data_IF_419093017505
#
_entry.id   IF_419093017505
#
_cell.length_a   1.000
_cell.length_b   1.000
_cell.length_c   1.000
_cell.angle_alpha   90.00
_cell.angle_beta   90.00
_cell.angle_gamma   90.00
#
_symmetry.space_group_name_H-M   'P 1'
#
loop_
_entity.id
_entity.type
_entity.pdbx_description
1 polymer ?
2 non-polymer ?
3 non-polymer ?
4 water ?
#
# COMPACT_ATOMS: atom_id res chain seq x y z
N UNK A 3 -25.35 7.78 -17.94
CA UNK A 3 -24.00 8.21 -17.49
C UNK A 3 -23.04 7.01 -17.39
N UNK A 4 -23.10 6.30 -16.26
CA UNK A 4 -22.32 5.06 -16.09
C UNK A 4 -23.14 3.86 -16.52
N UNK A 5 -22.53 3.01 -17.34
CA UNK A 5 -23.19 1.82 -17.88
C UNK A 5 -22.79 0.57 -17.12
N UNK A 6 -23.10 0.55 -15.82
CA UNK A 6 -22.80 -0.56 -14.93
C UNK A 6 -23.98 -0.66 -14.02
N UNK A 7 -24.30 -1.87 -13.61
CA UNK A 7 -25.39 -2.07 -12.66
C UNK A 7 -25.02 -1.60 -11.25
N UNK A 8 -26.02 -1.16 -10.47
CA UNK A 8 -25.83 -0.81 -9.05
C UNK A 8 -25.13 -1.91 -8.25
N UNK A 9 -25.47 -3.15 -8.53
CA UNK A 9 -24.93 -4.27 -7.79
C UNK A 9 -23.42 -4.42 -8.01
N UNK A 10 -23.00 -4.25 -9.25
CA UNK A 10 -21.57 -4.33 -9.54
C UNK A 10 -20.85 -3.08 -9.03
N UNK A 11 -21.46 -1.91 -9.19
CA UNK A 11 -20.87 -0.68 -8.66
C UNK A 11 -20.60 -0.84 -7.16
N UNK A 12 -21.56 -1.38 -6.41
CA UNK A 12 -21.38 -1.58 -4.95
C UNK A 12 -20.32 -2.61 -4.59
N UNK A 13 -20.18 -3.64 -5.43
CA UNK A 13 -19.10 -4.60 -5.23
C UNK A 13 -17.76 -3.93 -5.42
N UNK A 14 -17.64 -3.08 -6.43
CA UNK A 14 -16.41 -2.35 -6.67
C UNK A 14 -16.14 -1.44 -5.47
N UNK A 15 -17.16 -0.76 -4.99
CA UNK A 15 -17.01 0.17 -3.88
C UNK A 15 -16.39 -0.53 -2.66
N UNK A 16 -16.87 -1.75 -2.38
CA UNK A 16 -16.31 -2.53 -1.27
C UNK A 16 -14.83 -2.82 -1.51
N UNK A 17 -14.44 -3.12 -2.74
CA UNK A 17 -13.03 -3.36 -3.04
C UNK A 17 -12.17 -2.13 -2.76
N UNK A 18 -12.67 -0.95 -3.13
CA UNK A 18 -11.94 0.28 -2.87
C UNK A 18 -11.91 0.60 -1.38
N UNK A 19 -13.03 0.48 -0.68
CA UNK A 19 -13.06 0.73 0.77
C UNK A 19 -12.19 -0.23 1.54
N UNK A 20 -12.28 -1.51 1.17
CA UNK A 20 -11.46 -2.52 1.86
C UNK A 20 -9.97 -2.31 1.57
N UNK A 21 -9.64 -1.98 0.31
CA UNK A 21 -8.26 -1.67 -0.05
C UNK A 21 -7.73 -0.47 0.72
N UNK A 22 -8.54 0.56 0.86
CA UNK A 22 -8.11 1.73 1.62
C UNK A 22 -7.79 1.37 3.06
N UNK A 23 -8.67 0.60 3.68
CA UNK A 23 -8.50 0.25 5.09
C UNK A 23 -7.26 -0.61 5.28
N UNK A 24 -7.04 -1.56 4.39
CA UNK A 24 -5.91 -2.48 4.53
C UNK A 24 -4.59 -1.75 4.30
N UNK A 25 -4.55 -0.85 3.32
CA UNK A 25 -3.32 -0.09 3.08
C UNK A 25 -3.03 0.80 4.30
N UNK A 26 -4.03 1.44 4.90
CA UNK A 26 -3.79 2.25 6.10
C UNK A 26 -3.24 1.41 7.23
N UNK A 27 -3.77 0.21 7.41
CA UNK A 27 -3.31 -0.66 8.50
C UNK A 27 -1.87 -1.13 8.25
N UNK A 28 -1.55 -1.49 7.01
CA UNK A 28 -0.19 -1.92 6.69
C UNK A 28 0.76 -0.76 6.93
N UNK A 29 0.40 0.43 6.50
CA UNK A 29 1.33 1.56 6.64
C UNK A 29 1.54 1.87 8.13
N UNK A 30 0.48 1.81 8.92
CA UNK A 30 0.59 2.01 10.38
C UNK A 30 1.50 0.96 11.03
N UNK A 31 1.30 -0.29 10.67
CA UNK A 31 2.07 -1.39 11.28
C UNK A 31 3.54 -1.25 10.90
N UNK A 32 3.80 -0.97 9.62
CA UNK A 32 5.20 -0.91 9.17
C UNK A 32 5.90 0.37 9.55
N UNK A 33 5.13 1.43 9.75
CA UNK A 33 5.70 2.64 10.29
C UNK A 33 6.18 2.37 11.71
N UNK A 34 5.39 1.65 12.51
CA UNK A 34 5.81 1.25 13.84
C UNK A 34 7.08 0.39 13.79
N UNK A 35 7.09 -0.59 12.90
CA UNK A 35 8.27 -1.48 12.76
C UNK A 35 9.53 -0.73 12.35
N UNK A 36 9.41 0.20 11.39
CA UNK A 36 10.55 1.04 11.01
C UNK A 36 11.12 1.73 12.21
N UNK A 37 10.25 2.27 13.07
CA UNK A 37 10.70 2.96 14.26
C UNK A 37 11.45 2.07 15.21
N UNK A 38 10.96 0.86 15.42
CA UNK A 38 11.63 -0.06 16.33
C UNK A 38 12.97 -0.50 15.78
N UNK A 39 13.03 -0.78 14.49
CA UNK A 39 14.26 -1.20 13.86
C UNK A 39 15.26 -0.05 13.88
N UNK A 40 14.82 1.13 13.48
CA UNK A 40 15.75 2.26 13.32
C UNK A 40 16.38 2.58 14.67
N UNK A 41 15.57 2.48 15.72
CA UNK A 41 16.02 2.80 17.07
C UNK A 41 16.98 1.78 17.64
N UNK A 42 16.86 0.52 17.20
CA UNK A 42 17.67 -0.57 17.72
C UNK A 42 18.83 -0.99 16.82
N UNK A 43 18.91 -0.40 15.64
CA UNK A 43 20.03 -0.59 14.71
C UNK A 43 20.79 0.74 14.61
N UNK A 44 21.91 0.85 15.30
CA UNK A 44 22.72 2.07 15.24
C UNK A 44 23.48 2.18 13.92
N UNK A 45 23.88 3.41 13.60
CA UNK A 45 24.69 3.66 12.41
C UNK A 45 23.85 3.76 11.16
N UNK A 46 24.43 3.34 10.03
CA UNK A 46 23.91 3.68 8.69
C UNK A 46 23.42 2.53 7.78
N UNK A 47 23.61 1.27 8.16
CA UNK A 47 23.26 0.13 7.27
C UNK A 47 21.83 0.14 6.68
N UNK A 48 20.86 0.54 7.49
CA UNK A 48 19.44 0.54 7.10
C UNK A 48 19.01 1.92 6.59
N UNK A 49 19.94 2.86 6.52
CA UNK A 49 19.57 4.25 6.29
C UNK A 49 18.95 4.45 4.92
N UNK A 50 19.42 3.75 3.89
CA UNK A 50 18.87 3.99 2.56
C UNK A 50 17.41 3.55 2.50
N UNK A 51 17.08 2.52 3.28
CA UNK A 51 15.72 1.98 3.27
C UNK A 51 14.80 2.93 4.01
N UNK A 52 15.30 3.48 5.12
CA UNK A 52 14.57 4.48 5.89
C UNK A 52 14.26 5.71 5.04
N UNK A 53 15.25 6.19 4.30
CA UNK A 53 15.06 7.37 3.46
C UNK A 53 13.96 7.14 2.41
N UNK A 54 13.95 5.98 1.78
CA UNK A 54 12.92 5.65 0.78
C UNK A 54 11.55 5.48 1.44
N UNK A 55 11.50 4.81 2.58
CA UNK A 55 10.23 4.64 3.29
C UNK A 55 9.61 5.99 3.61
N UNK A 56 10.42 6.91 4.14
CA UNK A 56 9.93 8.23 4.49
C UNK A 56 9.46 9.02 3.30
N UNK A 57 10.14 8.85 2.16
CA UNK A 57 9.76 9.58 0.95
C UNK A 57 8.47 9.05 0.36
N UNK A 58 8.28 7.74 0.41
CA UNK A 58 7.10 7.09 -0.22
C UNK A 58 5.86 7.04 0.68
N UNK A 59 6.05 6.98 1.99
CA UNK A 59 4.90 6.90 2.93
C UNK A 59 3.77 7.89 2.67
N UNK A 60 4.08 9.18 2.50
CA UNK A 60 2.97 10.11 2.30
C UNK A 60 2.17 9.84 1.02
N UNK A 61 2.83 9.30 -0.01
CA UNK A 61 2.15 8.96 -1.25
C UNK A 61 1.21 7.78 -1.02
N UNK A 62 1.65 6.81 -0.23
CA UNK A 62 0.79 5.67 0.07
C UNK A 62 -0.43 6.10 0.87
N UNK A 63 -0.21 7.01 1.81
CA UNK A 63 -1.33 7.57 2.55
C UNK A 63 -2.31 8.26 1.58
N UNK A 64 -1.74 9.06 0.68
CA UNK A 64 -2.56 9.79 -0.28
C UNK A 64 -3.38 8.84 -1.13
N UNK A 65 -2.79 7.71 -1.47
CA UNK A 65 -3.46 6.70 -2.26
C UNK A 65 -4.59 6.08 -1.45
N UNK A 66 -4.34 5.73 -0.20
CA UNK A 66 -5.46 5.24 0.63
C UNK A 66 -6.63 6.22 0.72
N UNK A 67 -6.34 7.51 0.79
CA UNK A 67 -7.36 8.52 0.87
C UNK A 67 -8.15 8.60 -0.42
N UNK A 68 -7.44 8.51 -1.54
CA UNK A 68 -8.10 8.45 -2.84
C UNK A 68 -9.07 7.29 -2.91
N UNK A 69 -8.62 6.12 -2.44
CA UNK A 69 -9.48 4.95 -2.52
C UNK A 69 -10.77 5.17 -1.75
N UNK A 70 -10.68 5.83 -0.59
CA UNK A 70 -11.86 6.13 0.24
C UNK A 70 -12.80 7.11 -0.50
N UNK A 71 -12.24 8.07 -1.22
CA UNK A 71 -13.02 9.02 -2.01
C UNK A 71 -13.71 8.32 -3.18
N UNK A 72 -13.01 7.39 -3.81
CA UNK A 72 -13.64 6.60 -4.89
C UNK A 72 -14.77 5.73 -4.34
N UNK A 73 -14.57 5.13 -3.18
CA UNK A 73 -15.65 4.39 -2.51
C UNK A 73 -16.87 5.29 -2.36
N UNK A 74 -16.71 6.51 -1.85
CA UNK A 74 -17.85 7.41 -1.61
C UNK A 74 -18.54 7.74 -2.93
N UNK A 75 -17.75 8.02 -3.96
CA UNK A 75 -18.34 8.34 -5.26
C UNK A 75 -19.11 7.17 -5.83
N UNK A 76 -18.57 5.98 -5.71
CA UNK A 76 -19.25 4.81 -6.26
C UNK A 76 -20.55 4.54 -5.51
N UNK A 77 -20.54 4.74 -4.19
CA UNK A 77 -21.78 4.59 -3.39
C UNK A 77 -22.84 5.56 -3.88
N UNK A 78 -22.46 6.80 -4.13
CA UNK A 78 -23.36 7.82 -4.64
C UNK A 78 -23.91 7.44 -6.00
N UNK A 79 -23.02 6.99 -6.87
CA UNK A 79 -23.37 6.66 -8.24
C UNK A 79 -24.28 5.44 -8.29
N UNK A 80 -24.01 4.43 -7.47
CA UNK A 80 -24.89 3.25 -7.35
C UNK A 80 -26.30 3.65 -6.94
N UNK A 81 -26.40 4.57 -5.98
CA UNK A 81 -27.68 5.07 -5.53
C UNK A 81 -28.43 5.71 -6.67
N UNK A 82 -27.72 6.55 -7.42
CA UNK A 82 -28.37 7.35 -8.47
C UNK A 82 -28.84 6.45 -9.59
N UNK A 83 -27.99 5.51 -10.00
CA UNK A 83 -28.33 4.55 -11.05
C UNK A 83 -29.56 3.77 -10.66
N UNK A 84 -29.59 3.27 -9.43
CA UNK A 84 -30.68 2.43 -8.96
C UNK A 84 -31.98 3.22 -8.83
N UNK A 85 -31.91 4.40 -8.23
CA UNK A 85 -33.06 5.31 -8.14
C UNK A 85 -33.32 5.92 -9.51
N UNK B 4 22.68 -4.60 15.27
CA UNK B 4 21.31 -4.52 15.71
C UNK B 4 20.99 -5.15 17.07
N UNK B 5 20.37 -4.35 17.96
CA UNK B 5 19.91 -4.76 19.29
C UNK B 5 18.50 -5.37 19.31
N UNK B 6 18.34 -6.44 18.57
CA UNK B 6 17.07 -7.13 18.42
C UNK B 6 17.43 -8.60 18.25
N UNK B 7 16.63 -9.52 18.77
CA UNK B 7 16.89 -10.95 18.62
C UNK B 7 16.64 -11.38 17.18
N UNK B 8 17.41 -12.39 16.68
CA UNK B 8 17.12 -12.90 15.32
C UNK B 8 15.65 -13.28 15.12
N UNK B 9 15.03 -13.87 16.15
CA UNK B 9 13.65 -14.28 16.04
C UNK B 9 12.72 -13.07 15.86
N UNK B 10 12.95 -12.00 16.57
CA UNK B 10 12.12 -10.82 16.39
C UNK B 10 12.39 -10.17 15.03
N UNK B 11 13.66 -10.15 14.59
CA UNK B 11 14.00 -9.59 13.28
C UNK B 11 13.22 -10.35 12.21
N UNK B 12 13.18 -11.68 12.29
CA UNK B 12 12.44 -12.45 11.31
C UNK B 12 10.91 -12.29 11.39
N UNK B 13 10.38 -12.08 12.59
CA UNK B 13 8.93 -11.81 12.72
C UNK B 13 8.64 -10.52 11.98
N UNK B 14 9.48 -9.51 12.18
CA UNK B 14 9.25 -8.24 11.48
C UNK B 14 9.40 -8.41 9.98
N UNK B 15 10.40 -9.15 9.53
CA UNK B 15 10.59 -9.41 8.10
C UNK B 15 9.29 -9.94 7.48
N UNK B 16 8.68 -10.93 8.16
CA UNK B 16 7.45 -11.52 7.66
C UNK B 16 6.34 -10.49 7.44
N UNK B 17 6.25 -9.54 8.36
CA UNK B 17 5.25 -8.47 8.23
C UNK B 17 5.51 -7.60 7.00
N UNK B 18 6.77 -7.33 6.71
CA UNK B 18 7.09 -6.50 5.53
C UNK B 18 6.73 -7.25 4.26
N UNK B 19 7.09 -8.53 4.21
CA UNK B 19 6.69 -9.34 3.07
C UNK B 19 5.18 -9.47 2.87
N UNK B 20 4.47 -9.75 3.95
CA UNK B 20 3.02 -9.87 3.86
C UNK B 20 2.40 -8.56 3.42
N UNK B 21 2.87 -7.44 3.97
CA UNK B 21 2.38 -6.11 3.57
C UNK B 21 2.60 -5.87 2.10
N UNK B 22 3.77 -6.20 1.60
CA UNK B 22 4.06 -6.02 0.21
C UNK B 22 3.12 -6.84 -0.65
N UNK B 23 2.96 -8.12 -0.32
CA UNK B 23 2.07 -8.98 -1.09
C UNK B 23 0.65 -8.45 -1.12
N UNK B 24 0.19 -7.95 0.03
CA UNK B 24 -1.20 -7.47 0.13
C UNK B 24 -1.39 -6.21 -0.70
N UNK B 25 -0.43 -5.30 -0.62
CA UNK B 25 -0.46 -4.08 -1.42
C UNK B 25 -0.43 -4.38 -2.90
N UNK B 26 0.39 -5.33 -3.36
CA UNK B 26 0.44 -5.64 -4.79
C UNK B 26 -0.89 -6.24 -5.25
N UNK B 27 -1.52 -7.04 -4.40
CA UNK B 27 -2.82 -7.64 -4.72
C UNK B 27 -3.89 -6.57 -4.85
N UNK B 28 -3.90 -5.63 -3.90
CA UNK B 28 -4.86 -4.50 -3.93
C UNK B 28 -4.63 -3.66 -5.18
N UNK B 29 -3.37 -3.35 -5.47
CA UNK B 29 -3.05 -2.54 -6.64
C UNK B 29 -3.50 -3.22 -7.94
N UNK B 30 -3.20 -4.51 -8.09
CA UNK B 30 -3.64 -5.26 -9.28
C UNK B 30 -5.17 -5.28 -9.43
N UNK B 31 -5.87 -5.60 -8.34
CA UNK B 31 -7.34 -5.67 -8.33
C UNK B 31 -7.97 -4.30 -8.67
N UNK B 32 -7.46 -3.25 -8.04
CA UNK B 32 -8.04 -1.93 -8.24
C UNK B 32 -7.66 -1.33 -9.60
N UNK B 33 -6.52 -1.70 -10.16
CA UNK B 33 -6.16 -1.23 -11.48
C UNK B 33 -7.15 -1.80 -12.52
N UNK B 34 -7.53 -3.07 -12.35
CA UNK B 34 -8.52 -3.70 -13.24
C UNK B 34 -9.88 -3.01 -13.07
N UNK B 35 -10.26 -2.73 -11.83
CA UNK B 35 -11.50 -1.99 -11.55
C UNK B 35 -11.52 -0.64 -12.20
N UNK B 36 -10.40 0.08 -12.10
CA UNK B 36 -10.32 1.44 -12.66
C UNK B 36 -10.62 1.41 -14.13
N UNK B 37 -10.06 0.41 -14.81
CA UNK B 37 -10.19 0.32 -16.24
C UNK B 37 -11.63 0.06 -16.62
N UNK B 38 -12.28 -0.84 -15.89
CA UNK B 38 -13.68 -1.19 -16.20
C UNK B 38 -14.63 -0.05 -15.93
N UNK B 39 -14.46 0.61 -14.80
CA UNK B 39 -15.28 1.76 -14.42
C UNK B 39 -15.08 2.91 -15.41
N UNK B 40 -13.84 3.21 -15.76
CA UNK B 40 -13.53 4.30 -16.69
C UNK B 40 -14.15 4.03 -18.05
N UNK B 41 -14.05 2.78 -18.49
CA UNK B 41 -14.54 2.39 -19.81
C UNK B 41 -16.05 2.53 -19.90
N UNK B 42 -16.76 2.37 -18.78
CA UNK B 42 -18.21 2.37 -18.78
C UNK B 42 -18.83 3.65 -18.21
N UNK B 43 -18.00 4.65 -17.96
CA UNK B 43 -18.46 5.95 -17.50
C UNK B 43 -18.15 6.99 -18.57
N UNK B 44 -19.15 7.36 -19.35
CA UNK B 44 -18.97 8.39 -20.39
C UNK B 44 -18.78 9.78 -19.77
N UNK B 45 -18.09 10.66 -20.49
CA UNK B 45 -17.89 12.04 -20.04
C UNK B 45 -16.76 12.18 -19.04
N UNK B 46 -16.77 13.28 -18.28
CA UNK B 46 -15.62 13.67 -17.44
C UNK B 46 -15.72 13.29 -15.93
N UNK B 47 -16.84 12.76 -15.48
CA UNK B 47 -17.08 12.54 -14.03
C UNK B 47 -16.01 11.70 -13.30
N UNK B 48 -15.48 10.69 -13.95
CA UNK B 48 -14.50 9.81 -13.29
C UNK B 48 -13.07 10.24 -13.61
N UNK B 49 -12.89 11.23 -14.47
CA UNK B 49 -11.57 11.57 -15.00
C UNK B 49 -10.56 11.92 -13.91
N UNK B 50 -11.01 12.69 -12.92
CA UNK B 50 -10.11 13.12 -11.84
C UNK B 50 -9.65 11.94 -11.01
N UNK B 51 -10.49 10.91 -10.86
CA UNK B 51 -10.06 9.78 -10.07
C UNK B 51 -9.06 8.95 -10.82
N UNK B 52 -9.28 8.80 -12.13
CA UNK B 52 -8.29 8.13 -13.00
C UNK B 52 -6.95 8.84 -12.97
N UNK B 53 -6.98 10.16 -13.07
CA UNK B 53 -5.74 10.92 -13.07
C UNK B 53 -4.97 10.72 -11.77
N UNK B 54 -5.68 10.82 -10.65
CA UNK B 54 -5.04 10.68 -9.37
C UNK B 54 -4.55 9.27 -9.12
N UNK B 55 -5.32 8.27 -9.56
CA UNK B 55 -4.90 6.87 -9.38
C UNK B 55 -3.62 6.61 -10.14
N UNK B 56 -3.52 7.11 -11.36
CA UNK B 56 -2.37 6.84 -12.19
C UNK B 56 -1.10 7.55 -11.70
N UNK B 57 -1.28 8.70 -11.08
CA UNK B 57 -0.19 9.49 -10.51
C UNK B 57 0.44 8.77 -9.32
N UNK B 58 -0.43 8.15 -8.52
CA UNK B 58 0.00 7.56 -7.25
C UNK B 58 0.40 6.08 -7.35
N UNK B 59 -0.21 5.35 -8.29
CA UNK B 59 0.02 3.91 -8.37
C UNK B 59 1.49 3.53 -8.56
N UNK B 60 2.28 4.26 -9.36
CA UNK B 60 3.70 3.87 -9.45
C UNK B 60 4.44 4.00 -8.13
N UNK B 61 4.05 4.95 -7.31
CA UNK B 61 4.69 5.16 -6.01
C UNK B 61 4.29 4.06 -5.04
N UNK B 62 3.04 3.63 -5.12
CA UNK B 62 2.58 2.50 -4.31
C UNK B 62 3.29 1.22 -4.71
N UNK B 63 3.48 1.02 -6.01
CA UNK B 63 4.26 -0.10 -6.52
C UNK B 63 5.69 -0.02 -6.01
N UNK B 64 6.34 1.13 -6.05
CA UNK B 64 7.70 1.29 -5.54
C UNK B 64 7.76 1.01 -4.04
N UNK B 65 6.71 1.34 -3.32
CA UNK B 65 6.65 1.07 -1.89
C UNK B 65 6.57 -0.43 -1.62
N UNK B 66 5.71 -1.11 -2.33
CA UNK B 66 5.67 -2.57 -2.25
C UNK B 66 7.03 -3.21 -2.53
N UNK B 67 7.74 -2.69 -3.53
CA UNK B 67 9.08 -3.20 -3.86
C UNK B 67 10.04 -2.93 -2.73
N UNK B 68 9.95 -1.74 -2.14
CA UNK B 68 10.80 -1.40 -0.99
C UNK B 68 10.58 -2.36 0.18
N UNK B 69 9.34 -2.66 0.46
CA UNK B 69 9.04 -3.58 1.57
C UNK B 69 9.67 -4.96 1.35
N UNK B 70 9.68 -5.46 0.10
CA UNK B 70 10.35 -6.75 -0.23
C UNK B 70 11.86 -6.65 -0.03
N UNK B 71 12.45 -5.51 -0.39
CA UNK B 71 13.86 -5.28 -0.18
C UNK B 71 14.21 -5.24 1.31
N UNK B 72 13.39 -4.59 2.10
CA UNK B 72 13.58 -4.55 3.55
C UNK B 72 13.45 -5.95 4.13
N UNK B 73 12.47 -6.72 3.69
CA UNK B 73 12.28 -8.08 4.12
C UNK B 73 13.57 -8.87 3.94
N UNK B 74 14.20 -8.80 2.77
CA UNK B 74 15.40 -9.59 2.55
C UNK B 74 16.63 -9.05 3.26
N UNK B 75 16.69 -7.75 3.46
CA UNK B 75 17.76 -7.15 4.26
C UNK B 75 17.63 -7.64 5.71
N UNK B 76 16.41 -7.64 6.24
CA UNK B 76 16.17 -8.11 7.59
C UNK B 76 16.54 -9.59 7.75
N UNK B 77 16.16 -10.39 6.77
CA UNK B 77 16.50 -11.83 6.83
C UNK B 77 18.02 -11.98 6.88
N UNK B 78 18.73 -11.26 6.02
CA UNK B 78 20.20 -11.41 5.99
C UNK B 78 20.84 -10.91 7.28
N UNK B 79 20.29 -9.85 7.86
CA UNK B 79 20.80 -9.33 9.11
C UNK B 79 20.56 -10.32 10.25
N UNK B 80 19.38 -10.93 10.29
CA UNK B 80 19.10 -11.96 11.28
C UNK B 80 20.09 -13.11 11.19
N UNK B 81 20.42 -13.53 9.97
CA UNK B 81 21.41 -14.59 9.76
C UNK B 81 22.75 -14.20 10.35
N UNK B 82 23.17 -12.97 10.10
CA UNK B 82 24.46 -12.49 10.61
C UNK B 82 24.48 -12.37 12.14
N UNK B 83 23.39 -11.90 12.72
CA UNK B 83 23.29 -11.80 14.19
C UNK B 83 23.38 -13.21 14.77
N UNK B 84 22.70 -14.16 14.14
CA UNK B 84 22.65 -15.53 14.67
C UNK B 84 24.03 -16.17 14.61
N UNK B 85 24.85 -15.72 13.66
CA UNK B 85 26.23 -16.23 13.47
C UNK B 85 27.27 -15.55 14.35
N UNK B 86 26.91 -14.42 14.96
CA UNK B 86 27.84 -13.64 15.77
C UNK B 86 27.86 -14.17 17.21
N UNK B 87 29.01 -14.75 17.59
CA UNK B 87 29.16 -15.41 18.89
C UNK B 87 29.03 -14.42 20.05
X LIG C 1 10.29 -5.46 19.75
X LIG D 1 -17.78 -6.11 -14.54
X LIG E 1 -13.09 1.87 5.93
X LIG F 1 27.87 1.85 19.18
X LIG G 1 6.43 -13.40 1.57
X LIG G 1 7.91 -14.05 2.21
X LIG G 1 6.84 -11.84 0.88
X LIG G 1 5.80 -14.77 0.32
X LIG G 1 5.13 -13.17 3.02
X LIG H 1 6.20 -11.08 -0.83
#
# INVERSE_FOLDING_TARGET
XAMIKMSPEEIRAKSQSYGQGSDQIRQILSDLTRAQGEIAANWEGQAFSRFEEQFQQLSPKVEKFAQLLEEIKQQLNSTADAVQEQDQQLSNNFGLQ
XAXIKMSPEEIRAKSQSYGQGSDQIRQILSDLTRAQGEIAANWEGQAFSRFEEQFQQLSPKVEKFAQLLEEIKQQLNSTADAVQEQDQQLSNNFGLQ
ZN ZN
ZN ZN
ZN ZN
ZN ZN
CAC AS O1 O2 C1 C2
ZN ZN
#
